data_IF_743310673747
#
_entry.id   IF_743310673747
#
_cell.length_a   1.000
_cell.length_b   1.000
_cell.length_c   1.000
_cell.angle_alpha   90.00
_cell.angle_beta   90.00
_cell.angle_gamma   90.00
#
_symmetry.space_group_name_H-M   'P 1'
#
loop_
_entity.id
_entity.type
_entity.pdbx_description
1 polymer ?
#
# COMPACT_ATOMS: atom_id res chain seq x y z
N UNK A 1 62.37 14.03 59.85
CA UNK A 1 61.70 12.36 59.06
C UNK A 1 60.01 13.01 58.51
N UNK A 2 60.61 13.25 57.40
CA UNK A 2 58.62 13.37 56.82
C UNK A 2 59.49 12.38 55.24
N UNK A 3 58.29 11.32 55.25
CA UNK A 3 58.31 11.29 53.74
C UNK A 3 57.10 10.51 53.51
N UNK A 4 56.57 11.24 52.33
CA UNK A 4 55.32 11.20 51.51
C UNK A 4 54.97 9.68 51.14
N UNK A 5 53.77 8.88 51.39
CA UNK A 5 53.27 8.24 51.06
C UNK A 5 52.44 8.56 49.58
N UNK A 6 53.05 8.12 48.26
CA UNK A 6 52.31 7.95 47.04
C UNK A 6 51.26 6.54 47.29
N UNK A 7 50.06 7.17 47.12
CA UNK A 7 48.86 6.31 46.95
C UNK A 7 49.13 6.17 45.01
N UNK A 8 48.93 5.15 44.57
CA UNK A 8 48.77 4.93 43.00
C UNK A 8 47.07 4.61 43.35
N UNK A 9 46.18 4.90 42.38
CA UNK A 9 44.89 5.20 42.32
C UNK A 9 44.92 4.09 40.73
N UNK A 10 44.47 3.29 40.52
CA UNK A 10 44.62 2.31 39.35
C UNK A 10 43.39 3.13 39.23
N UNK A 11 43.64 3.95 37.91
CA UNK A 11 42.17 4.13 37.29
C UNK A 11 42.07 2.76 36.62
N UNK A 12 40.95 2.30 36.62
CA UNK A 12 39.98 1.50 35.87
C UNK A 12 38.95 2.09 34.67
N UNK A 13 40.21 2.13 33.24
CA UNK A 13 39.67 2.71 32.25
C UNK A 13 38.15 1.80 31.78
N UNK A 14 37.34 3.14 31.31
CA UNK A 14 36.09 3.11 31.22
C UNK A 14 36.24 2.23 29.74
N UNK A 15 35.51 1.04 29.97
CA UNK A 15 35.22 0.47 28.72
C UNK A 15 33.54 0.24 28.43
N UNK A 16 33.39 2.10 27.75
CA UNK A 16 32.18 2.13 27.24
C UNK A 16 31.94 1.59 25.87
N UNK A 17 31.39 0.64 26.68
CA UNK A 17 30.62 -0.34 25.79
C UNK A 17 29.13 0.85 25.07
N UNK A 18 29.30 0.84 24.15
CA UNK A 18 28.29 1.67 23.57
C UNK A 18 26.78 0.36 23.40
N UNK A 19 26.27 0.28 24.12
CA UNK A 19 25.19 -0.44 24.43
C UNK A 19 24.44 0.19 22.58
N UNK A 20 24.34 -0.59 21.71
CA UNK A 20 23.87 -0.26 20.80
C UNK A 20 22.10 0.14 20.67
N UNK A 21 21.71 0.73 20.51
CA UNK A 21 20.21 1.53 21.24
C UNK A 21 19.47 1.44 19.83
N UNK A 22 17.99 1.26 19.31
CA UNK A 22 17.06 1.36 18.13
C UNK A 22 17.66 2.30 17.57
N UNK A 23 17.51 3.41 18.13
CA UNK A 23 17.89 4.91 17.05
C UNK A 23 18.91 4.83 16.45
N UNK A 24 20.08 4.49 17.30
CA UNK A 24 21.69 4.11 16.62
C UNK A 24 21.31 3.53 15.75
N UNK A 25 20.62 2.34 15.63
CA UNK A 25 20.91 1.30 14.90
C UNK A 25 19.91 1.58 13.06
N UNK A 26 19.02 2.34 13.74
CA UNK A 26 17.76 2.75 12.80
C UNK A 26 18.82 4.41 11.82
N UNK A 27 19.81 4.85 12.38
CA UNK A 27 20.17 5.77 11.86
C UNK A 27 21.62 4.86 11.15
N UNK A 28 22.08 3.93 11.13
CA UNK A 28 23.15 3.44 10.70
C UNK A 28 21.89 2.26 9.08
N UNK A 29 20.88 2.20 9.64
CA UNK A 29 20.02 1.62 8.25
C UNK A 29 19.81 2.55 7.18
N UNK A 30 19.68 4.04 7.61
CA UNK A 30 19.02 5.27 6.77
C UNK A 30 20.56 5.78 5.68
N UNK A 31 21.93 5.68 6.39
CA UNK A 31 22.95 5.64 5.97
C UNK A 31 23.23 4.98 4.91
N UNK A 32 23.15 3.11 5.55
CA UNK A 32 23.13 2.22 4.47
C UNK A 32 22.57 2.43 3.17
N UNK A 33 21.41 2.92 3.48
CA UNK A 33 20.38 3.20 2.56
C UNK A 33 21.07 4.21 1.17
N UNK A 34 21.65 4.89 1.56
CA UNK A 34 22.47 5.79 0.50
C UNK A 34 21.62 7.09 0.60
N UNK A 35 21.44 7.54 1.52
CA UNK A 35 20.79 8.70 2.04
C UNK A 35 19.02 9.41 0.87
N UNK A 36 19.30 9.11 0.10
CA UNK A 36 17.79 9.12 -0.25
C UNK A 36 16.96 8.10 -0.21
N UNK A 37 15.94 8.71 1.10
CA UNK A 37 15.23 7.60 2.12
C UNK A 37 14.03 8.01 1.93
N UNK A 38 13.07 9.14 0.42
CA UNK A 38 12.05 9.62 0.55
C UNK A 38 11.26 8.73 -0.29
N UNK A 39 11.42 7.88 -0.98
CA UNK A 39 10.90 6.89 -1.63
C UNK A 39 10.71 5.24 -0.52
N UNK A 40 11.31 5.17 0.74
CA UNK A 40 11.16 4.12 1.39
C UNK A 40 10.15 3.91 2.36
N UNK A 41 9.72 2.96 3.13
CA UNK A 41 9.13 2.92 4.72
C UNK A 41 10.66 2.02 5.45
N UNK A 42 10.47 2.44 6.57
CA UNK A 42 10.84 1.44 7.66
C UNK A 42 10.17 0.99 8.71
N UNK A 43 10.40 -0.26 8.97
CA UNK A 43 9.58 -0.80 10.30
C UNK A 43 10.69 -1.16 11.27
N UNK A 44 10.68 -0.94 12.26
CA UNK A 44 11.13 -1.62 13.41
C UNK A 44 10.73 -2.95 13.59
N UNK A 45 11.05 -4.09 14.12
CA UNK A 45 10.73 -4.97 14.62
C UNK A 45 10.93 -5.00 16.30
N UNK A 46 12.28 -4.86 16.82
CA UNK A 46 12.88 -4.74 18.01
C UNK A 46 14.63 -5.33 17.88
N UNK A 47 15.17 -5.41 18.73
CA UNK A 47 16.25 -6.16 19.25
C UNK A 47 15.87 -7.85 18.69
N UNK A 48 16.67 -8.80 18.04
CA UNK A 48 16.92 -9.95 17.86
C UNK A 48 18.35 -10.75 18.54
N UNK A 49 17.93 -12.05 18.97
CA UNK A 49 19.44 -12.81 19.39
C UNK A 49 19.01 -13.73 17.96
N UNK A 50 20.20 -14.47 18.05
CA UNK A 50 20.87 -15.68 16.97
C UNK A 50 19.38 -16.84 17.41
N UNK A 51 18.97 -16.93 16.70
CA UNK A 51 18.11 -18.43 16.72
C UNK A 51 17.13 -17.76 16.94
N UNK A 52 16.59 -16.68 17.09
CA UNK A 52 15.40 -15.96 17.50
C UNK A 52 14.20 -16.07 16.15
N UNK A 53 13.36 -15.91 15.73
CA UNK A 53 12.48 -16.36 14.82
C UNK A 53 11.11 -15.34 14.67
N UNK A 54 11.10 -14.81 13.45
CA UNK A 54 9.52 -13.73 12.86
C UNK A 54 8.93 -14.60 12.16
N UNK A 55 7.79 -14.59 12.49
CA UNK A 55 6.66 -15.03 11.48
C UNK A 55 6.40 -13.77 10.76
N UNK A 56 6.41 -14.34 9.23
CA UNK A 56 5.82 -13.76 8.21
C UNK A 56 4.58 -14.16 8.27
N UNK A 57 4.14 -13.70 6.89
CA UNK A 57 2.69 -14.44 6.79
C UNK A 57 2.52 -15.97 6.01
N UNK A 58 3.31 -16.55 5.32
CA UNK A 58 3.34 -17.96 5.07
C UNK A 58 4.79 -18.45 5.51
N UNK A 59 6.13 -18.08 6.03
CA UNK A 59 6.80 -17.92 6.50
C UNK A 59 7.46 -17.80 7.96
N UNK A 60 8.21 -18.69 8.45
CA UNK A 60 8.98 -18.00 9.32
C UNK A 60 10.96 -17.73 8.88
N UNK A 61 11.45 -16.80 9.18
CA UNK A 61 12.79 -16.54 9.33
C UNK A 61 13.22 -16.74 10.10
N UNK A 62 14.48 -17.28 10.70
CA UNK A 62 15.24 -17.63 11.57
C UNK A 62 16.52 -16.63 11.79
N UNK A 63 16.48 -15.37 12.95
CA UNK A 63 17.68 -14.97 12.77
C UNK A 63 19.09 -15.54 12.77
N UNK A 64 19.95 -15.11 12.19
CA UNK A 64 21.63 -15.48 12.12
C UNK A 64 22.36 -14.60 12.71
N UNK A 65 22.07 -13.31 13.33
CA UNK A 65 22.47 -12.32 13.62
C UNK A 65 22.16 -11.95 14.95
N UNK A 66 23.22 -11.48 16.04
CA UNK A 66 22.12 -10.88 16.76
C UNK A 66 21.75 -9.11 16.23
N UNK A 67 21.00 -8.63 17.12
CA UNK A 67 21.14 -7.06 16.02
C UNK A 67 19.50 -6.43 16.30
N UNK A 68 19.68 -5.43 15.77
CA UNK A 68 18.03 -4.73 16.41
C UNK A 68 17.90 -5.02 14.57
N UNK A 69 16.76 -5.73 13.70
CA UNK A 69 16.12 -6.20 12.99
C UNK A 69 14.70 -4.94 12.40
N UNK A 70 14.92 -4.36 11.29
CA UNK A 70 14.41 -3.49 9.89
C UNK A 70 13.53 -4.36 9.01
N UNK A 71 12.45 -3.43 8.42
CA UNK A 71 12.01 -3.93 7.25
C UNK A 71 11.88 -2.64 6.84
N UNK A 72 13.00 -2.78 5.35
CA UNK A 72 12.82 -1.52 4.68
C UNK A 72 11.86 -2.15 3.12
N UNK A 73 10.65 -1.17 3.23
CA UNK A 73 9.94 -1.49 1.57
C UNK A 73 10.57 -0.24 0.77
N UNK A 74 11.04 -1.17 -0.11
CA UNK A 74 11.35 -0.24 -1.64
C UNK A 74 10.50 0.75 -2.05
N UNK A 75 9.14 -0.73 -2.20
CA UNK A 75 8.19 -0.19 -2.87
C UNK A 75 7.01 -0.20 -2.17
N UNK A 76 6.51 0.73 -0.95
CA UNK A 76 5.85 1.16 -0.78
C UNK A 76 4.40 1.38 -1.32
N UNK A 77 4.16 1.18 -2.05
CA UNK A 77 2.66 1.54 -3.16
C UNK A 77 2.46 0.31 -4.02
N UNK A 78 4.07 -0.87 -3.75
CA UNK A 78 3.42 -2.19 -4.86
C UNK A 78 2.34 -3.41 -3.81
N UNK A 79 1.61 -2.94 -3.10
CA UNK A 79 0.90 -3.55 -2.44
C UNK A 79 2.34 -4.71 -1.50
N UNK A 80 1.67 -6.15 -1.07
CA UNK A 80 2.80 -6.77 -0.53
C UNK A 80 3.24 -7.89 -1.55
N UNK A 81 3.74 -8.95 -1.10
CA UNK A 81 4.11 -9.89 -2.39
C UNK A 81 5.62 -9.35 -2.84
N UNK A 82 5.90 -8.46 -3.13
CA UNK A 82 6.97 -7.43 -3.60
C UNK A 82 8.49 -7.85 -2.70
N UNK A 83 9.65 -7.72 -3.29
CA UNK A 83 10.94 -8.04 -2.73
C UNK A 83 11.23 -6.66 -1.53
N UNK A 84 11.00 -6.97 -0.11
CA UNK A 84 11.62 -6.28 0.40
C UNK A 84 13.01 -6.51 1.40
N UNK A 85 13.82 -5.63 2.19
CA UNK A 85 14.69 -5.92 2.97
C UNK A 85 14.61 -5.83 4.37
N UNK A 86 14.83 -7.19 4.61
CA UNK A 86 15.16 -7.51 6.51
C UNK A 86 16.44 -7.18 6.21
N UNK A 87 16.98 -5.87 7.44
CA UNK A 87 18.35 -5.43 7.94
C UNK A 87 18.57 -5.50 9.54
N UNK A 88 19.22 -6.39 9.52
CA UNK A 88 19.84 -6.95 11.10
C UNK A 88 21.20 -5.69 11.24
N UNK A 89 21.10 -5.03 12.20
CA UNK A 89 22.12 -3.98 12.53
C UNK A 89 22.31 -3.97 13.91
N UNK A 90 23.70 -4.56 13.84
CA UNK A 90 24.76 -4.92 15.33
C UNK A 90 26.08 -3.74 15.71
N UNK A 91 26.28 -3.84 16.50
CA UNK A 91 27.42 -2.59 16.94
C UNK A 91 28.69 -2.22 16.04
N UNK A 92 28.98 -3.30 14.88
CA UNK A 92 29.74 -3.45 14.04
C UNK A 92 29.61 -3.43 12.40
N UNK A 93 28.37 -4.43 12.47
CA UNK A 93 28.11 -4.87 11.29
C UNK A 93 26.47 -5.17 10.61
N UNK A 94 26.06 -4.42 8.89
CA UNK A 94 24.98 -4.42 9.05
C UNK A 94 25.02 -6.19 8.09
N UNK A 95 23.57 -6.70 8.27
CA UNK A 95 23.24 -8.01 7.79
C UNK A 95 21.86 -7.62 7.07
N UNK A 96 21.91 -7.85 5.57
CA UNK A 96 20.71 -7.91 4.87
C UNK A 96 20.22 -9.43 4.37
N UNK A 97 18.96 -9.30 4.13
CA UNK A 97 18.23 -10.71 3.67
C UNK A 97 17.25 -9.60 2.79
N UNK A 98 16.70 -10.55 1.61
CA UNK A 98 15.72 -9.95 0.71
C UNK A 98 14.45 -10.92 0.29
N UNK A 99 13.18 -10.77 1.11
CA UNK A 99 12.31 -11.98 0.98
C UNK A 99 11.14 -11.17 0.05
N UNK A 100 10.73 -11.69 -0.68
CA UNK A 100 9.32 -11.51 -1.38
C UNK A 100 8.09 -11.20 0.00
N UNK A 101 7.71 -12.26 1.11
CA UNK A 101 7.06 -12.54 1.61
C UNK A 101 6.79 -11.04 2.55
N UNK A 102 5.66 -10.90 3.05
CA UNK A 102 5.17 -9.70 3.61
C UNK A 102 5.49 -10.10 4.86
N UNK A 103 6.05 -8.93 6.04
CA UNK A 103 6.08 -9.84 7.21
C UNK A 103 4.57 -9.51 7.44
N UNK A 104 4.44 -10.57 9.10
CA UNK A 104 3.10 -10.24 9.82
C UNK A 104 3.05 -8.88 10.87
N UNK A 105 2.64 -8.07 10.57
CA UNK A 105 2.51 -6.74 10.47
C UNK A 105 2.81 -5.99 11.92
N UNK A 106 1.45 -7.22 12.78
CA UNK A 106 0.91 -6.69 14.42
C UNK A 106 2.36 -6.42 15.02
N UNK A 107 3.31 -6.90 14.88
CA UNK A 107 4.92 -6.94 15.73
C UNK A 107 5.85 -5.81 15.13
N UNK A 108 5.67 -4.95 14.33
CA UNK A 108 6.42 -3.92 13.48
C UNK A 108 5.72 -2.68 13.56
N UNK A 109 6.47 -1.92 14.21
CA UNK A 109 7.03 -0.32 14.51
C UNK A 109 7.08 0.21 13.00
N UNK A 110 6.29 1.13 12.51
CA UNK A 110 6.67 2.28 11.74
C UNK A 110 7.43 3.40 11.86
N UNK A 111 8.48 3.33 11.91
CA UNK A 111 9.09 4.17 12.25
C UNK A 111 10.00 5.47 11.27
N UNK A 112 9.66 5.10 9.77
CA UNK A 112 9.77 6.06 8.83
C UNK A 112 9.01 5.74 7.69
N UNK A 113 7.97 6.69 7.51
CA UNK A 113 7.12 7.05 6.44
C UNK A 113 7.52 7.24 4.84
N UNK A 114 7.04 7.15 3.89
CA UNK A 114 7.21 7.84 3.19
C UNK A 114 7.09 9.21 3.01
N UNK A 115 8.00 9.67 2.35
CA UNK A 115 8.31 11.35 2.69
C UNK A 115 7.37 11.70 1.22
N UNK A 116 6.27 11.65 0.92
CA UNK A 116 5.65 11.97 -0.15
C UNK A 116 5.85 13.31 0.76
N UNK A 117 6.11 14.28 -0.71
CA UNK A 117 5.59 16.08 -0.74
C UNK A 117 4.20 16.08 -0.41
N UNK A 118 3.92 17.17 0.51
CA UNK A 118 2.57 17.32 0.60
C UNK A 118 2.34 18.27 -0.49
N UNK A 119 3.10 18.73 -1.73
CA UNK A 119 2.59 19.22 -2.91
C UNK A 119 1.74 18.60 -3.59
N UNK A 120 1.75 17.21 -3.33
CA UNK A 120 0.64 16.56 -4.15
C UNK A 120 -0.74 16.96 -2.49
N UNK A 121 -0.97 17.94 -2.58
CA UNK A 121 -1.94 18.18 -1.60
C UNK A 121 -3.13 17.36 -2.33
N UNK A 122 -3.54 16.52 -1.71
CA UNK A 122 -5.28 16.03 -1.92
C UNK A 122 -5.85 16.87 -1.07
N UNK A 123 -5.45 18.31 -1.04
CA UNK A 123 -6.47 19.26 -0.67
C UNK A 123 -7.29 19.94 -1.90
N UNK A 124 -8.83 19.35 -2.03
CA UNK A 124 -10.06 19.59 -2.69
C UNK A 124 -9.46 19.40 -4.28
N UNK A 125 -9.76 17.98 -5.09
CA UNK A 125 -10.52 18.34 -6.14
C UNK A 125 -9.82 19.60 -6.42
N UNK A 126 -8.27 20.13 -7.71
CA UNK A 126 -8.40 20.65 -8.62
C UNK A 126 -9.61 20.00 -9.61
N UNK A 127 -10.40 20.95 -9.65
CA UNK A 127 -11.19 21.14 -10.60
C UNK A 127 -9.76 20.98 -11.48
N UNK A 128 -9.94 20.13 -12.01
CA UNK A 128 -8.71 20.02 -13.40
C UNK A 128 -9.44 20.81 -14.32
N UNK A 129 -8.88 22.12 -14.02
CA UNK A 129 -9.18 23.09 -15.41
C UNK A 129 -9.13 22.19 -16.78
N UNK A 130 -10.35 21.79 -17.28
CA UNK A 130 -10.31 21.22 -18.16
C UNK A 130 -8.98 21.31 -19.46
N UNK A 131 -8.04 20.19 -19.71
CA UNK A 131 -7.37 20.15 -20.35
C UNK A 131 -7.57 20.90 -21.69
N UNK A 132 -7.62 22.37 -21.70
CA UNK A 132 -7.74 23.52 -22.72
C UNK A 132 -6.45 23.41 -23.12
N UNK A 133 -5.60 21.91 -23.61
CA UNK A 133 -4.70 22.27 -24.52
C UNK A 133 -5.69 22.66 -25.86
N UNK A 134 -4.96 23.39 -26.70
CA UNK A 134 -5.87 24.57 -27.50
C UNK A 134 -5.71 23.39 -28.58
N UNK A 135 -6.33 22.11 -28.89
CA UNK A 135 -6.62 21.62 -29.55
C UNK A 135 -7.85 22.34 -30.79
N UNK A 136 -6.70 23.23 -31.66
CA UNK A 136 -7.92 24.03 -32.91
C UNK A 136 -8.06 22.98 -33.63
N UNK A 137 -9.43 21.81 -33.50
CA UNK A 137 -9.52 20.82 -34.42
C UNK A 137 -10.89 21.11 -34.27
N UNK A 138 -11.75 21.34 -35.04
CA UNK A 138 -13.04 21.10 -36.12
C UNK A 138 -14.17 20.92 -34.70
N UNK A 139 -14.87 21.22 -34.44
CA UNK A 139 -16.05 21.42 -32.87
C UNK A 139 -17.08 20.37 -33.53
N UNK A 140 -17.13 19.15 -34.18
CA UNK A 140 -17.50 17.89 -33.83
C UNK A 140 -16.67 16.79 -33.44
N UNK A 141 -15.83 16.78 -33.39
CA UNK A 141 -14.95 15.43 -32.34
C UNK A 141 -14.80 15.73 -31.54
N UNK A 142 -15.11 16.85 -30.54
CA UNK A 142 -15.45 17.06 -29.19
C UNK A 142 -16.99 16.65 -28.46
N UNK A 143 -17.50 16.43 -29.34
CA UNK A 143 -18.84 15.42 -28.59
C UNK A 143 -18.69 14.28 -28.94
N UNK A 144 -17.59 13.86 -29.55
CA UNK A 144 -17.77 12.23 -29.49
C UNK A 144 -16.86 11.63 -27.68
N UNK A 145 -17.76 12.18 -27.36
CA UNK A 145 -17.69 11.25 -25.46
C UNK A 145 -17.67 9.59 -26.34
N UNK A 146 -16.58 9.07 -25.78
CA UNK A 146 -16.67 7.95 -26.03
C UNK A 146 -17.54 6.91 -25.85
N UNK A 147 -19.06 6.62 -26.47
CA UNK A 147 -20.02 6.02 -25.80
C UNK A 147 -19.83 4.81 -26.11
N UNK A 148 -18.46 4.00 -26.66
CA UNK A 148 -18.03 3.06 -27.22
C UNK A 148 -17.14 2.21 -25.90
N UNK A 149 -17.20 2.96 -25.24
CA UNK A 149 -15.76 2.68 -24.22
C UNK A 149 -16.96 2.53 -22.70
N UNK A 150 -16.56 1.41 -22.51
CA UNK A 150 -16.73 0.79 -21.04
C UNK A 150 -16.17 0.13 -20.04
N UNK A 151 -16.27 0.42 -18.66
CA UNK A 151 -15.26 -0.22 -17.72
C UNK A 151 -16.34 -0.86 -16.47
N UNK A 152 -15.79 -2.20 -16.12
CA UNK A 152 -15.86 -2.81 -14.75
C UNK A 152 -14.45 -2.74 -13.96
N UNK A 153 -14.42 -2.02 -12.88
CA UNK A 153 -14.12 -2.05 -11.70
C UNK A 153 -14.64 -2.90 -10.46
N UNK A 154 -13.68 -3.28 -9.65
CA UNK A 154 -13.82 -4.11 -8.87
C UNK A 154 -13.07 -4.40 -7.79
N UNK A 155 -13.30 -4.41 -6.80
CA UNK A 155 -12.80 -4.48 -5.27
C UNK A 155 -13.74 -5.01 -4.63
N UNK A 156 -13.09 -6.57 -4.40
CA UNK A 156 -13.47 -7.94 -4.17
C UNK A 156 -13.72 -7.85 -2.57
N UNK A 157 -13.23 -7.06 -2.13
CA UNK A 157 -12.73 -6.87 -0.37
C UNK A 157 -13.13 -7.92 0.28
N UNK A 158 -13.35 -9.48 0.61
CA UNK A 158 -12.88 -10.60 1.50
C UNK A 158 -13.93 -10.76 2.45
N UNK A 159 -13.84 -9.39 3.03
CA UNK A 159 -14.35 -9.21 4.35
C UNK A 159 -14.07 -8.13 5.27
N UNK A 160 -14.81 -7.92 6.05
CA UNK A 160 -13.73 -6.51 6.64
C UNK A 160 -12.71 -6.09 7.24
N UNK A 161 -12.23 -7.24 7.53
CA UNK A 161 -10.31 -6.94 8.37
C UNK A 161 -9.39 -7.23 6.90
N UNK A 162 -9.58 -7.74 5.73
CA UNK A 162 -9.00 -7.49 4.98
C UNK A 162 -9.00 -6.59 3.18
N UNK A 163 -10.82 -5.84 3.12
CA UNK A 163 -11.16 -4.58 2.63
C UNK A 163 -9.57 -3.69 3.13
N UNK A 164 -8.65 -3.53 2.70
CA UNK A 164 -8.09 -2.56 2.94
C UNK A 164 -8.53 -1.21 2.74
N UNK A 165 -8.05 0.00 2.72
CA UNK A 165 -8.33 1.29 2.28
C UNK A 165 -7.76 1.24 1.30
N UNK A 166 -6.57 0.94 0.82
CA UNK A 166 -5.46 0.62 -0.30
C UNK A 166 -6.70 0.65 -1.55
N UNK A 167 -7.32 -0.59 -1.37
CA UNK A 167 -8.11 -0.95 -2.49
C UNK A 167 -9.23 0.24 -3.37
N UNK A 168 -9.66 0.45 -2.19
CA UNK A 168 -10.67 1.51 -1.83
C UNK A 168 -9.80 2.68 -3.15
N UNK A 169 -8.57 3.00 -2.64
CA UNK A 169 -7.80 4.23 -3.16
C UNK A 169 -7.27 3.76 -4.77
N UNK A 170 -7.08 2.81 -5.41
CA UNK A 170 -7.11 2.06 -6.35
C UNK A 170 -8.12 2.16 -7.47
N UNK A 171 -9.27 1.72 -6.97
CA UNK A 171 -10.13 2.07 -7.33
C UNK A 171 -10.88 3.34 -7.75
N UNK A 172 -10.89 4.11 -7.01
CA UNK A 172 -10.79 5.75 -7.20
C UNK A 172 -9.76 6.78 -7.91
N UNK A 173 -8.28 6.02 -8.28
CA UNK A 173 -7.12 6.44 -9.03
C UNK A 173 -8.04 5.90 -10.21
N UNK A 174 -8.20 4.87 -10.73
CA UNK A 174 -8.48 4.24 -12.11
C UNK A 174 -9.80 5.12 -12.59
N UNK A 175 -10.77 4.68 -11.64
CA UNK A 175 -12.22 5.69 -11.60
C UNK A 175 -11.71 6.95 -12.75
N UNK A 176 -11.44 7.64 -11.21
CA UNK A 176 -11.18 9.19 -11.84
C UNK A 176 -9.95 8.99 -13.50
N UNK A 177 -9.11 8.41 -13.40
CA UNK A 177 -8.30 8.50 -14.75
C UNK A 177 -9.11 8.17 -16.15
N UNK A 178 -10.35 6.78 -15.68
CA UNK A 178 -10.78 6.52 -16.84
C UNK A 178 -11.72 8.04 -17.38
N UNK A 179 -12.61 8.07 -16.64
CA UNK A 179 -13.59 9.21 -16.39
C UNK A 179 -13.36 10.68 -16.68
N UNK A 180 -11.87 11.14 -16.29
CA UNK A 180 -11.22 12.83 -16.18
C UNK A 180 -10.40 12.59 -17.46
N UNK A 181 -9.34 11.75 -17.60
CA UNK A 181 -8.45 11.86 -18.45
C UNK A 181 -8.83 11.11 -20.36
N UNK A 182 -9.35 9.80 -19.39
CA UNK A 182 -10.10 9.01 -21.27
C UNK A 182 -11.58 9.41 -21.30
N UNK A 183 -12.01 9.82 -20.50
CA UNK A 183 -13.29 10.56 -21.17
C UNK A 183 -14.44 9.54 -21.51
N UNK A 184 -14.21 8.37 -20.15
CA UNK A 184 -15.40 7.39 -20.40
C UNK A 184 -16.41 7.87 -19.73
N UNK A 185 -17.59 7.44 -19.87
CA UNK A 185 -18.88 8.33 -19.72
C UNK A 185 -19.08 7.05 -18.27
N UNK A 186 -19.93 7.75 -17.01
CA UNK A 186 -19.63 7.94 -15.91
C UNK A 186 -21.05 7.03 -15.77
N UNK A 187 -21.85 6.13 -16.68
CA UNK A 187 -23.01 5.90 -16.90
C UNK A 187 -22.39 4.35 -17.39
N UNK A 188 -21.23 4.18 -18.50
CA UNK A 188 -20.84 2.74 -18.87
C UNK A 188 -19.42 2.59 -17.61
N UNK A 189 -19.06 3.35 -16.30
CA UNK A 189 -18.41 2.77 -15.36
C UNK A 189 -18.98 2.12 -14.34
N UNK A 190 -18.69 0.65 -14.73
CA UNK A 190 -19.90 -0.25 -13.60
C UNK A 190 -18.49 -0.37 -12.53
N UNK A 191 -19.41 -0.02 -11.34
CA UNK A 191 -18.14 -0.05 -10.24
C UNK A 191 -18.95 -1.18 -9.21
N UNK A 192 -18.02 -2.52 -8.91
CA UNK A 192 -18.67 -3.07 -7.77
C UNK A 192 -17.74 -2.92 -6.59
N UNK A 193 -18.04 -3.15 -5.60
CA UNK A 193 -16.85 -2.79 -4.47
C UNK A 193 -18.00 -3.42 -3.50
N UNK A 194 -16.99 -4.31 -2.23
CA UNK A 194 -17.23 -4.92 -1.16
C UNK A 194 -18.77 -4.70 -0.92
N UNK A 195 -19.26 -4.21 0.11
CA UNK A 195 -20.88 -4.24 0.38
C UNK A 195 -21.58 -3.40 -0.53
N UNK A 196 -21.12 -2.99 -0.99
CA UNK A 196 -22.51 -2.16 -2.53
C UNK A 196 -22.33 -1.04 -1.69
N UNK A 197 -23.30 -0.42 -1.76
CA UNK A 197 -23.93 0.57 -0.90
C UNK A 197 -24.41 0.57 0.44
N UNK A 198 -24.53 -0.64 0.94
CA UNK A 198 -24.57 -0.45 2.62
C UNK A 198 -23.90 0.66 3.46
N UNK A 199 -24.43 1.22 4.55
CA UNK A 199 -23.80 1.99 5.24
C UNK A 199 -23.05 1.33 6.28
N UNK A 200 -23.03 0.02 6.46
CA UNK A 200 -22.24 -0.96 7.32
C UNK A 200 -20.58 -0.39 7.23
N UNK A 201 -19.89 -0.50 8.07
CA UNK A 201 -18.43 -0.93 7.71
C UNK A 201 -17.70 -2.06 6.66
N UNK A 202 -17.69 -2.05 5.78
CA UNK A 202 -16.81 -2.89 5.10
C UNK A 202 -15.31 -2.47 4.70
N UNK A 203 -14.19 -1.51 5.22
CA UNK A 203 -13.45 -1.40 4.97
C UNK A 203 -12.65 -1.44 6.34
N UNK A 204 -11.26 -2.03 6.07
CA UNK A 204 -10.44 -1.62 7.09
C UNK A 204 -9.10 -0.14 6.70
N UNK A 205 -9.42 0.69 7.31
CA UNK A 205 -9.05 1.58 7.84
C UNK A 205 -7.75 1.83 8.09
N UNK A 206 -6.94 1.00 9.14
CA UNK A 206 -5.80 0.54 9.76
C UNK A 206 -6.22 -0.81 10.35
N UNK A 207 -5.28 -1.84 9.90
CA UNK A 207 -5.42 -3.08 10.47
C UNK A 207 -4.88 -3.47 11.56
N UNK A 208 -4.10 -2.56 11.78
CA UNK A 208 -2.97 -2.18 13.15
C UNK A 208 -4.27 -2.05 14.61
N UNK A 209 -4.65 -1.29 14.22
CA UNK A 209 -5.39 -0.18 15.63
C UNK A 209 -7.20 -1.01 14.77
N UNK A 210 -7.06 -1.81 14.27
CA UNK A 210 -8.61 -2.39 13.76
C UNK A 210 -9.55 -1.42 13.75
N UNK A 211 -9.66 -0.03 12.80
CA UNK A 211 -10.24 0.78 12.72
C UNK A 211 -10.89 0.56 11.65
N UNK A 212 -12.26 0.63 11.21
CA UNK A 212 -13.12 0.49 10.28
C UNK A 212 -13.74 1.64 9.85
N UNK A 213 -14.06 1.94 8.53
CA UNK A 213 -14.91 2.89 8.01
C UNK A 213 -16.07 2.32 6.90
N UNK A 214 -16.97 2.93 6.53
CA UNK A 214 -17.78 2.23 5.21
C UNK A 214 -17.24 3.17 4.07
N UNK A 215 -16.85 1.97 3.15
CA UNK A 215 -16.25 3.01 1.72
C UNK A 215 -16.81 4.34 1.30
N UNK A 216 -16.46 5.06 0.95
CA UNK A 216 -17.05 6.52 0.58
C UNK A 216 -17.63 6.37 -1.48
N UNK A 217 -18.60 6.22 -1.37
CA UNK A 217 -19.76 6.04 -2.36
C UNK A 217 -19.23 6.70 -3.98
N UNK A 218 -18.73 8.08 -3.80
CA UNK A 218 -18.08 8.56 -4.86
C UNK A 218 -16.61 8.76 -4.66
N UNK A 219 -15.96 8.36 -5.92
CA UNK A 219 -14.67 7.71 -5.89
C UNK A 219 -14.05 8.87 -6.60
N UNK A 220 -14.22 10.23 -7.13
CA UNK A 220 -13.78 10.83 -7.87
C UNK A 220 -14.44 12.45 -7.27
N UNK A 221 -14.76 12.47 -6.25
CA UNK A 221 -15.58 13.64 -5.36
C UNK A 221 -16.41 14.48 -5.89
N UNK A 222 -17.11 13.92 -6.74
CA UNK A 222 -17.94 15.18 -7.53
C UNK A 222 -19.51 15.22 -7.03
N UNK A 223 -19.74 14.26 -5.61
CA UNK A 223 -20.73 14.59 -5.30
C UNK A 223 -21.38 13.84 -5.99
N UNK A 224 -21.41 13.11 -6.67
CA UNK A 224 -22.11 11.63 -7.34
C UNK A 224 -22.09 10.03 -6.75
N UNK A 225 -22.50 9.43 -6.21
CA UNK A 225 -21.95 8.04 -5.71
C UNK A 225 -21.94 7.33 -7.09
N UNK A 226 -20.42 6.39 -7.48
CA UNK A 226 -19.94 5.53 -8.10
C UNK A 226 -20.46 4.36 -8.34
N UNK A 227 -20.45 3.92 -6.87
CA UNK A 227 -20.16 2.06 -6.48
C UNK A 227 -21.83 2.07 -6.24
N UNK A 228 -22.23 1.11 -7.29
CA UNK A 228 -23.54 0.62 -7.28
C UNK A 228 -24.28 -0.96 -6.52
N UNK A 229 -22.57 -1.50 -7.13
CA UNK A 229 -23.50 -2.89 -6.49
C UNK A 229 -22.36 -3.35 -5.47
N UNK A 230 -22.42 -4.64 -4.54
CA UNK A 230 -21.67 -4.91 -4.11
C UNK A 230 -21.06 -5.57 -4.45
N UNK A 231 -19.40 -6.32 -4.08
CA UNK A 231 -18.71 -7.50 -4.84
C UNK A 231 -19.17 -8.56 -4.56
N UNK A 232 -20.36 -9.48 -5.19
CA UNK A 232 -20.93 -10.62 -5.09
C UNK A 232 -20.55 -11.09 -6.60
N UNK A 233 -20.55 -12.55 -6.22
CA UNK A 233 -21.20 -13.25 -7.72
C UNK A 233 -21.99 -13.02 -8.08
N UNK A 234 -23.71 -12.83 -7.44
CA UNK A 234 -24.63 -12.78 -8.04
C UNK A 234 -24.32 -11.14 -9.27
N UNK A 235 -23.80 -10.11 -8.02
CA UNK A 235 -24.08 -8.74 -9.12
C UNK A 235 -23.02 -8.44 -10.14
N UNK A 236 -21.78 -9.50 -9.95
CA UNK A 236 -20.76 -9.91 -11.48
C UNK A 236 -21.09 -10.56 -12.48
N UNK A 237 -22.25 -11.31 -11.66
CA UNK A 237 -22.94 -11.84 -13.20
C UNK A 237 -24.28 -11.29 -13.58
N UNK A 238 -24.76 -10.35 -12.98
CA UNK A 238 -25.68 -9.39 -13.36
C UNK A 238 -24.90 -8.18 -14.46
N UNK A 239 -23.91 -7.45 -13.78
CA UNK A 239 -23.01 -6.66 -14.69
C UNK A 239 -22.96 -7.11 -15.95
N UNK A 240 -22.30 -8.53 -16.03
CA UNK A 240 -21.67 -8.74 -16.61
C UNK A 240 -22.82 -9.34 -18.59
N UNK A 241 -23.86 -10.28 -17.55
CA UNK A 241 -24.98 -10.16 -18.75
C UNK A 241 -25.91 -8.98 -19.46
N UNK A 242 -26.04 -7.92 -18.08
CA UNK A 242 -26.04 -6.34 -18.77
C UNK A 242 -25.19 -6.06 -20.13
N UNK A 243 -23.85 -6.05 -19.93
CA UNK A 243 -22.83 -5.57 -20.31
C UNK A 243 -22.91 -6.29 -21.72
N UNK A 244 -23.08 -7.84 -21.68
CA UNK A 244 -23.13 -8.87 -22.97
C UNK A 244 -24.36 -8.37 -23.95
N UNK A 245 -25.46 -8.00 -23.31
CA UNK A 245 -26.42 -7.45 -24.11
C UNK A 245 -26.60 -5.98 -24.86
N UNK A 246 -25.56 -5.28 -24.31
CA UNK A 246 -25.25 -3.91 -24.80
C UNK A 246 -23.99 -3.91 -25.65
N UNK A 247 -23.30 -4.04 -25.42
CA UNK A 247 -21.71 -3.98 -26.03
C UNK A 247 -22.23 -4.85 -27.43
N UNK A 248 -21.29 -3.82 -28.22
CA UNK A 248 -20.76 -4.64 -29.82
C UNK A 248 -19.63 -4.85 -29.99
N UNK A 249 -19.13 -5.08 -31.22
CA UNK A 249 -18.10 -5.43 -32.02
C UNK A 249 -17.16 -4.00 -31.75
N UNK A 250 -17.57 -2.76 -31.86
CA UNK A 250 -17.05 -1.62 -32.40
C UNK A 250 -17.18 -0.95 -30.82
N UNK A 251 -17.51 -1.52 -29.59
CA UNK A 251 -17.07 -1.27 -28.26
C UNK A 251 -15.98 -1.93 -27.80
N UNK A 252 -15.24 -1.12 -26.61
CA UNK A 252 -14.41 -1.34 -25.53
C UNK A 252 -14.43 -2.02 -24.33
N UNK A 253 -14.27 -2.77 -23.72
CA UNK A 253 -14.31 -2.99 -22.41
C UNK A 253 -12.84 -2.98 -21.69
N UNK A 254 -13.06 -2.42 -20.66
CA UNK A 254 -11.81 -2.40 -19.76
C UNK A 254 -12.08 -3.42 -18.53
N UNK A 255 -11.69 -4.03 -17.89
CA UNK A 255 -11.53 -4.47 -16.51
C UNK A 255 -10.01 -4.31 -15.96
N UNK A 256 -10.72 -3.83 -14.66
CA UNK A 256 -10.05 -3.60 -13.55
C UNK A 256 -10.59 -3.98 -12.12
N UNK A 257 -9.61 -5.22 -12.21
CA UNK A 257 -9.47 -5.83 -10.33
C UNK A 257 -8.56 -5.82 -9.34
N UNK A 258 -9.09 -5.90 -8.27
CA UNK A 258 -8.07 -5.07 -6.97
C UNK A 258 -8.64 -6.03 -6.10
N UNK A 259 -8.10 -6.64 -5.20
CA UNK A 259 -8.30 -7.12 -3.79
C UNK A 259 -7.39 -7.76 -3.42
N UNK A 260 -7.15 -9.23 -2.18
CA UNK A 260 -6.61 -10.51 -2.07
C UNK A 260 -7.41 -11.19 -3.60
N UNK A 261 -6.43 -12.14 -3.82
CA UNK A 261 -6.52 -13.58 -4.42
C UNK A 261 -5.28 -14.60 -4.15
N UNK A 262 -5.57 -15.79 -4.77
CA UNK A 262 -4.87 -16.72 -4.98
C UNK A 262 -4.60 -17.68 -6.32
N UNK A 263 -3.63 -18.28 -6.51
CA UNK A 263 -3.65 -18.83 -7.61
C UNK A 263 -3.87 -20.79 -7.06
N UNK A 264 -4.41 -21.07 -7.76
CA UNK A 264 -4.66 -22.72 -7.94
C UNK A 264 -5.23 -23.83 -9.00
N UNK A 265 -4.22 -24.85 -8.88
CA UNK A 265 -4.08 -25.41 -10.28
C UNK A 265 -4.19 -24.91 -11.96
N UNK A 266 -3.14 -23.75 -11.97
CA UNK A 266 -3.30 -22.76 -13.08
C UNK A 266 -4.03 -21.81 -12.92
N UNK A 267 -5.02 -21.68 -12.62
CA UNK A 267 -6.07 -20.69 -12.34
C UNK A 267 -6.12 -19.95 -11.17
N UNK A 268 -6.17 -18.78 -11.56
CA UNK A 268 -6.06 -17.16 -10.83
C UNK A 268 -7.79 -17.38 -10.05
N UNK A 269 -7.32 -16.53 -8.91
CA UNK A 269 -8.97 -16.59 -7.77
C UNK A 269 -9.08 -15.20 -7.38
N UNK A 270 -9.95 -14.22 -7.41
CA UNK A 270 -10.12 -13.02 -6.38
C UNK A 270 -10.96 -13.58 -5.32
N UNK A 271 -11.22 -13.01 -4.39
CA UNK A 271 -12.12 -12.69 -3.60
C UNK A 271 -13.24 -12.40 -3.24
N UNK A 272 -14.13 -12.45 -2.98
CA UNK A 272 -15.64 -11.44 -3.06
C UNK A 272 -15.65 -11.15 -1.45
N UNK A 273 -17.01 -10.88 -2.09
CA UNK A 273 -17.33 -10.01 -0.25
C UNK A 273 -18.60 -11.29 0.06
#
# INVERSE_FOLDING_TARGET
>A
MKRIVFCTIFISAIISIFAQNATNALHQVIKHLNSDTSKVEIYEYGYMHQGDSIKLLRKTIVSKHNGYLFLVDDNPMANWDHTCRYIWVDSTQIYELKETQPPYLLNWRKVKSLCINDSINFKQHRSMQPLTQTLKSNTLDFLLVNDNKYAVIINGGANLYNNHRRYWNDCSAIFSTLKDIYQYKQENLYVLMSDGTSPSYDRCVNPYTMIFDSSPLDLNNDGVNDIKYSATKSNLKSVFNELSSILTEEDELFVFVTDHGFSSNGHSYINLW
#
